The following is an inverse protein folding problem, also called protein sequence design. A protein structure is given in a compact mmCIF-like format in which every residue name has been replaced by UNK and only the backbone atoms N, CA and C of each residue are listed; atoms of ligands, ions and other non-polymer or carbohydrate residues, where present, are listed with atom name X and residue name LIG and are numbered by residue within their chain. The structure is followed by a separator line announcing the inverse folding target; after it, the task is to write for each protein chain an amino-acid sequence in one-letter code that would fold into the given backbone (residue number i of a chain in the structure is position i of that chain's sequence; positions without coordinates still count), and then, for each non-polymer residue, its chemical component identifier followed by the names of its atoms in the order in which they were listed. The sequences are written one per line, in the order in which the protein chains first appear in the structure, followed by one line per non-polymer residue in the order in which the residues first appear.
data_IF_583773635386
#
_entry.id   IF_583773635386
#
_cell.length_a   1.000
_cell.length_b   1.000
_cell.length_c   1.000
_cell.angle_alpha   90.00
_cell.angle_beta   90.00
_cell.angle_gamma   90.00
#
_symmetry.space_group_name_H-M   'P 1'
#
loop_
_entity.id
_entity.type
_entity.pdbx_description
1 polymer ?
#
# COMPACT_ATOMS: atom_id res chain seq x y z
N UNK A 1 -53.59 15.28 27.43
CA UNK A 1 -52.26 14.80 28.10
C UNK A 1 -51.88 13.90 26.63
N UNK A 2 -50.82 14.89 25.69
CA UNK A 2 -50.35 13.87 24.75
C UNK A 2 -49.22 14.62 24.51
N UNK A 3 -48.05 14.34 25.18
CA UNK A 3 -46.39 14.83 24.69
C UNK A 3 -45.78 14.15 23.33
N UNK A 4 -45.62 15.11 23.01
CA UNK A 4 -44.68 15.13 21.89
C UNK A 4 -43.22 14.66 21.82
N UNK A 5 -43.05 13.45 21.44
CA UNK A 5 -41.61 13.72 21.66
C UNK A 5 -40.68 14.17 20.67
N UNK A 6 -39.50 14.71 20.92
CA UNK A 6 -38.79 15.40 19.89
C UNK A 6 -37.92 14.19 18.89
N UNK A 7 -38.12 14.32 17.73
CA UNK A 7 -37.78 12.98 16.67
C UNK A 7 -35.96 13.11 17.00
N UNK A 8 -35.25 12.60 17.40
CA UNK A 8 -33.82 12.39 17.47
C UNK A 8 -32.97 12.02 16.29
N UNK A 9 -32.43 13.37 15.53
CA UNK A 9 -31.94 13.51 14.45
C UNK A 9 -30.62 12.18 14.45
N UNK A 10 -30.54 11.33 13.41
CA UNK A 10 -29.20 10.62 13.76
C UNK A 10 -28.06 10.80 13.61
N UNK A 11 -27.30 11.20 15.03
CA UNK A 11 -26.27 11.44 14.98
C UNK A 11 -25.11 10.52 13.79
N UNK A 12 -24.68 11.23 13.37
CA UNK A 12 -24.03 10.98 11.82
C UNK A 12 -22.56 9.53 12.09
N UNK A 13 -22.48 8.73 11.71
CA UNK A 13 -21.67 7.40 12.08
C UNK A 13 -20.35 8.44 12.25
N UNK A 14 -19.39 7.94 12.69
CA UNK A 14 -18.17 8.28 11.72
C UNK A 14 -17.42 8.04 10.74
N UNK A 15 -16.98 8.47 9.85
CA UNK A 15 -16.52 8.30 8.36
C UNK A 15 -15.70 6.75 8.54
N UNK A 16 -15.73 6.16 8.35
CA UNK A 16 -14.59 4.74 8.65
C UNK A 16 -14.06 4.74 7.30
N UNK A 17 -12.58 4.20 7.08
CA UNK A 17 -11.72 4.34 5.98
C UNK A 17 -11.31 2.87 6.27
N UNK A 18 -11.24 1.91 4.65
CA UNK A 18 -10.75 0.74 4.42
C UNK A 18 -9.06 0.82 4.48
N UNK A 19 -8.46 -0.01 4.80
CA UNK A 19 -7.15 -0.20 5.12
C UNK A 19 -6.53 -0.84 3.38
N UNK A 20 -5.47 -0.25 3.12
CA UNK A 20 -5.09 -0.80 2.33
C UNK A 20 -4.40 -2.36 2.56
N UNK A 21 -3.96 -3.00 1.46
CA UNK A 21 -3.95 -4.12 1.52
C UNK A 21 -2.20 -4.37 0.75
N UNK A 22 -0.95 -5.08 1.46
CA UNK A 22 0.27 -4.99 0.59
C UNK A 22 0.55 -6.24 -0.09
N UNK A 23 1.37 -6.05 -1.05
CA UNK A 23 1.36 -7.01 -1.59
C UNK A 23 2.85 -7.09 -2.58
N UNK A 24 3.53 -8.20 -2.18
CA UNK A 24 5.30 -8.10 -2.85
C UNK A 24 5.42 -9.27 -3.99
N UNK A 25 5.52 -8.74 -4.78
CA UNK A 25 6.37 -10.32 -5.77
C UNK A 25 7.44 -10.61 -5.50
N UNK A 26 7.44 -12.29 -5.76
CA UNK A 26 8.47 -13.11 -5.46
C UNK A 26 9.71 -12.50 -6.44
N UNK A 27 9.50 -11.66 -7.20
CA UNK A 27 10.50 -11.10 -8.30
C UNK A 27 11.64 -10.17 -7.70
N UNK A 28 10.70 -9.40 -6.84
CA UNK A 28 10.78 -8.26 -5.81
C UNK A 28 11.79 -9.02 -4.43
N UNK A 29 10.90 -10.02 -3.90
CA UNK A 29 12.02 -10.29 -2.65
C UNK A 29 12.86 -10.86 -3.01
N UNK A 30 13.20 -11.82 -4.12
CA UNK A 30 14.67 -12.03 -5.21
C UNK A 30 15.76 -10.95 -5.15
N UNK A 31 14.91 -9.93 -6.04
CA UNK A 31 16.05 -8.70 -6.38
C UNK A 31 16.43 -8.43 -5.06
N UNK A 32 15.51 -7.97 -3.89
CA UNK A 32 15.75 -7.28 -2.80
C UNK A 32 17.38 -8.29 -1.62
N UNK A 33 17.10 -9.96 -2.10
CA UNK A 33 17.93 -10.39 -1.49
C UNK A 33 19.26 -10.05 -2.36
N UNK A 34 19.41 -9.93 -3.54
CA UNK A 34 19.95 -10.00 -4.12
C UNK A 34 20.76 -8.64 -3.90
N UNK A 35 20.28 -7.47 -3.73
CA UNK A 35 20.63 -6.21 -3.29
C UNK A 35 21.48 -6.09 -2.11
N UNK A 36 20.52 -6.67 -1.15
CA UNK A 36 21.12 -6.57 0.26
C UNK A 36 22.68 -7.02 0.45
N UNK A 37 22.97 -8.12 -0.37
CA UNK A 37 24.33 -9.27 -0.88
C UNK A 37 25.13 -8.38 -1.29
N UNK A 38 24.91 -7.34 -2.32
CA UNK A 38 25.56 -6.79 -3.49
C UNK A 38 26.00 -5.30 -3.11
N UNK A 39 24.99 -4.44 -2.83
CA UNK A 39 24.70 -3.26 -3.32
C UNK A 39 24.79 -2.74 -1.61
N UNK A 40 24.20 -3.22 -0.45
CA UNK A 40 23.98 -2.50 0.34
C UNK A 40 24.98 -3.09 1.42
N UNK A 41 25.49 -4.22 1.27
CA UNK A 41 27.02 -4.75 1.90
C UNK A 41 26.26 -4.71 3.32
N UNK A 42 24.73 -5.39 3.30
CA UNK A 42 24.05 -5.49 5.19
C UNK A 42 24.05 -4.27 5.58
N UNK A 43 24.00 -2.64 5.04
CA UNK A 43 23.58 -1.73 5.57
C UNK A 43 22.22 -1.81 6.05
N UNK A 44 21.74 -0.95 7.02
CA UNK A 44 20.51 -0.72 7.42
C UNK A 44 19.17 0.52 7.51
N UNK A 45 20.58 1.22 7.00
CA UNK A 45 19.95 2.44 6.37
C UNK A 45 18.41 2.55 5.19
N UNK A 46 18.08 3.28 5.12
CA UNK A 46 16.44 3.38 4.54
C UNK A 46 16.66 3.62 2.82
N UNK A 47 15.93 2.45 2.17
CA UNK A 47 15.69 2.69 1.07
C UNK A 47 14.98 3.20 -0.10
N UNK A 48 15.16 4.21 -0.83
CA UNK A 48 13.75 4.35 -1.67
C UNK A 48 13.32 3.13 -2.30
N UNK A 49 11.91 3.38 -2.10
CA UNK A 49 11.16 2.55 -3.15
C UNK A 49 9.99 3.02 -3.74
N UNK A 50 9.77 2.65 -4.60
CA UNK A 50 8.03 3.22 -5.23
C UNK A 50 7.21 1.40 -5.55
N UNK A 51 6.50 1.70 -4.80
CA UNK A 51 5.24 0.55 -5.25
C UNK A 51 4.40 1.29 -6.01
N UNK A 52 3.17 0.55 -6.03
CA UNK A 52 2.25 1.35 -7.11
C UNK A 52 0.45 0.36 -6.68
N UNK A 53 -0.32 0.79 -6.94
CA UNK A 53 -1.70 0.92 -6.87
C UNK A 53 -2.68 1.05 -7.69
N UNK A 54 -3.77 -0.02 -8.07
CA UNK A 54 -4.80 0.30 -8.58
C UNK A 54 -6.07 0.34 -8.10
N UNK A 55 -6.78 1.61 -8.50
CA UNK A 55 -8.00 1.63 -8.40
C UNK A 55 -8.86 1.16 -8.92
N UNK A 56 -10.28 -0.05 -8.07
CA UNK A 56 -11.14 -0.29 -8.95
C UNK A 56 -12.30 0.56 -8.97
N UNK A 57 -12.02 1.15 -10.47
CA UNK A 57 -13.17 2.30 -10.44
C UNK A 57 -13.19 3.12 -11.55
N UNK A 58 -12.14 2.60 -12.77
CA UNK A 58 -12.11 3.46 -14.12
C UNK A 58 -11.73 3.02 -15.34
N UNK A 59 -11.69 1.66 -15.49
CA UNK A 59 -11.59 0.37 -16.61
C UNK A 59 -12.51 -0.55 -16.57
N UNK A 60 -13.52 -0.77 -17.81
CA UNK A 60 -14.37 -1.87 -18.02
C UNK A 60 -14.10 -3.20 -18.18
N UNK A 61 -13.02 -3.63 -16.89
CA UNK A 61 -12.86 -4.88 -17.06
C UNK A 61 -13.79 -5.67 -16.26
N UNK A 62 -14.88 -6.28 -17.11
CA UNK A 62 -16.30 -6.90 -16.80
C UNK A 62 -15.37 -8.47 -16.70
N UNK A 63 -14.55 -8.77 -15.47
CA UNK A 63 -14.36 -10.10 -15.41
C UNK A 63 -15.95 -11.30 -15.98
N UNK A 64 -16.32 -11.49 -16.76
CA UNK A 64 -17.36 -12.36 -17.29
C UNK A 64 -17.25 -13.47 -15.98
N UNK A 65 -17.74 -13.48 -15.11
CA UNK A 65 -17.45 -14.65 -14.05
C UNK A 65 -18.96 -14.90 -14.54
N UNK A 66 -19.41 -15.83 -14.69
CA UNK A 66 -20.44 -16.39 -14.80
C UNK A 66 -21.45 -16.58 -13.70
N UNK A 67 -22.80 -15.54 -13.92
CA UNK A 67 -24.18 -16.00 -13.11
C UNK A 67 -23.48 -15.58 -11.79
N UNK A 68 -23.91 -14.50 -10.95
CA UNK A 68 -24.11 -14.62 -9.69
C UNK A 68 -22.87 -12.60 -9.60
N UNK A 69 -23.90 -11.47 -9.68
CA UNK A 69 -23.71 -10.39 -9.23
C UNK A 69 -23.83 -10.18 -7.50
N UNK A 70 -22.25 -10.16 -7.06
CA UNK A 70 -21.80 -10.09 -5.79
C UNK A 70 -20.70 -9.11 -6.07
N UNK A 71 -20.82 -7.91 -5.98
CA UNK A 71 -19.82 -7.01 -5.84
C UNK A 71 -18.78 -7.33 -4.91
N UNK A 72 -17.99 -8.15 -5.23
CA UNK A 72 -17.03 -8.30 -3.87
C UNK A 72 -16.06 -7.35 -3.71
N UNK A 73 -16.18 -7.03 -2.43
CA UNK A 73 -15.39 -5.53 -2.09
C UNK A 73 -14.09 -6.23 -2.12
N UNK A 74 -13.12 -5.56 -2.64
CA UNK A 74 -11.90 -6.04 -2.91
C UNK A 74 -10.71 -5.15 -2.56
N UNK A 75 -10.34 -5.29 -1.05
CA UNK A 75 -9.55 -3.95 -0.92
C UNK A 75 -8.56 -3.38 -1.98
N UNK A 76 -8.14 -2.27 -2.14
CA UNK A 76 -6.91 -1.65 -2.95
C UNK A 76 -5.56 -2.01 -2.48
N UNK A 77 -4.71 -2.58 -3.28
CA UNK A 77 -3.68 -3.48 -3.70
C UNK A 77 -2.77 -2.34 -3.65
N UNK A 78 -1.68 -2.34 -2.60
CA UNK A 78 -0.38 -2.04 -2.76
C UNK A 78 0.95 -2.86 -3.34
N UNK A 79 1.05 -2.76 -4.51
CA UNK A 79 1.84 -3.66 -5.28
C UNK A 79 3.31 -3.35 -5.02
N UNK A 80 4.37 -3.82 -4.82
CA UNK A 80 5.94 -3.73 -4.61
C UNK A 80 6.40 -4.87 -6.09
N UNK A 81 6.99 -4.45 -6.73
CA UNK A 81 7.61 -5.01 -8.30
C UNK A 81 9.40 -4.87 -7.69
N UNK A 82 9.53 -5.93 -8.94
CA UNK A 82 11.09 -6.14 -8.65
C UNK A 82 11.89 -4.54 -8.99
N UNK A 83 10.91 -3.70 -10.01
CA UNK A 83 11.21 -2.40 -10.27
C UNK A 83 11.49 -1.28 -9.66
N UNK A 84 10.64 -1.81 -7.79
CA UNK A 84 10.42 -1.02 -7.13
C UNK A 84 11.63 -0.11 -6.63
N UNK A 85 12.91 -0.93 -6.94
CA UNK A 85 13.86 -0.07 -5.81
C UNK A 85 15.16 0.34 -6.62
N UNK A 86 14.75 0.79 -8.34
CA UNK A 86 15.57 1.43 -9.22
C UNK A 86 15.25 2.87 -8.97
N UNK A 87 16.51 3.55 -9.17
CA UNK A 87 16.30 5.03 -8.33
C UNK A 87 15.70 5.88 -9.80
N UNK A 88 14.58 6.96 -9.58
CA UNK A 88 14.61 7.50 -10.44
C UNK A 88 13.66 6.94 -11.56
N UNK A 89 12.96 5.46 -10.94
CA UNK A 89 12.00 4.58 -11.81
C UNK A 89 11.69 5.15 -12.98
N UNK A 90 12.38 4.60 -14.24
CA UNK A 90 12.71 4.69 -15.32
C UNK A 90 10.80 5.05 -16.20
N UNK A 91 10.06 4.69 -15.78
CA UNK A 91 8.77 4.77 -16.14
C UNK A 91 8.03 5.19 -14.83
N UNK A 92 8.26 5.73 -13.94
CA UNK A 92 7.41 6.53 -12.98
C UNK A 92 6.54 7.68 -13.68
N UNK A 93 7.20 8.69 -14.46
CA UNK A 93 6.41 9.41 -14.86
C UNK A 93 5.68 9.14 -16.56
N UNK A 94 5.48 7.73 -16.50
CA UNK A 94 5.18 7.32 -17.97
C UNK A 94 4.55 5.39 -18.00
N UNK A 95 3.54 5.62 -16.83
CA UNK A 95 3.08 4.43 -16.64
C UNK A 95 1.70 4.94 -17.35
N UNK A 96 2.16 4.32 -18.62
CA UNK A 96 0.83 4.03 -19.68
C UNK A 96 -0.34 3.27 -19.72
N UNK A 97 -0.12 2.75 -18.78
CA UNK A 97 -1.22 1.67 -17.68
C UNK A 97 -2.88 2.25 -17.01
N UNK A 98 -3.78 2.43 -17.51
CA UNK A 98 -4.59 3.21 -17.05
C UNK A 98 -5.24 2.93 -15.84
N UNK A 99 -5.29 3.86 -14.76
CA UNK A 99 -5.52 3.32 -13.41
C UNK A 99 -4.10 2.92 -12.21
N UNK A 100 -3.63 3.30 -13.11
CA UNK A 100 -1.88 2.46 -11.89
C UNK A 100 -1.51 4.04 -11.21
N UNK A 101 -1.10 4.04 -10.58
CA UNK A 101 -0.77 4.95 -9.26
C UNK A 101 0.84 4.91 -8.67
N UNK A 102 1.62 5.57 -8.95
CA UNK A 102 2.81 5.13 -8.11
C UNK A 102 3.05 5.58 -7.16
N UNK A 103 3.34 5.39 -5.55
CA UNK A 103 3.56 5.98 -4.90
C UNK A 103 5.17 5.91 -4.01
N UNK A 104 5.71 6.78 -3.82
CA UNK A 104 7.04 6.44 -3.04
C UNK A 104 6.98 6.21 -1.63
N UNK A 105 8.33 5.68 -1.32
CA UNK A 105 8.30 5.10 -0.67
C UNK A 105 9.58 5.00 0.26
N UNK A 106 9.93 4.17 1.67
CA UNK A 106 10.73 4.08 2.18
C UNK A 106 10.59 2.66 2.80
N UNK A 107 11.88 2.02 2.17
CA UNK A 107 12.29 0.57 2.52
C UNK A 107 12.82 0.76 3.76
N UNK A 108 12.70 0.04 5.01
CA UNK A 108 13.68 -0.02 6.21
C UNK A 108 14.01 -1.81 6.32
N UNK A 109 15.26 -2.48 6.33
CA UNK A 109 15.52 -3.56 6.26
C UNK A 109 16.28 -3.75 7.64
N UNK A 110 16.23 -4.41 8.34
CA UNK A 110 16.99 -5.01 9.64
C UNK A 110 18.22 -6.11 8.88
N UNK A 111 19.37 -5.90 9.68
CA UNK A 111 20.10 -7.27 9.60
C UNK A 111 19.57 -8.47 9.94
N UNK A 112 18.96 -8.55 11.94
CA UNK A 112 18.66 -9.35 12.32
C UNK A 112 17.34 -9.14 12.63
N UNK A 113 16.70 -10.19 12.87
CA UNK A 113 15.49 -10.52 13.59
C UNK A 113 15.21 -9.76 14.78
N UNK A 114 15.82 -9.57 15.63
CA UNK A 114 16.27 -8.75 17.12
C UNK A 114 15.83 -7.34 16.61
N UNK A 115 16.98 -6.85 15.96
CA UNK A 115 16.69 -5.81 15.48
C UNK A 115 15.18 -5.40 14.91
N UNK A 116 14.78 -6.15 14.51
CA UNK A 116 13.44 -5.84 13.57
C UNK A 116 12.70 -5.55 14.49
N UNK A 117 12.11 -6.61 15.64
CA UNK A 117 11.44 -6.36 16.93
C UNK A 117 11.64 -5.37 17.53
N UNK A 118 12.65 -4.78 18.11
CA UNK A 118 13.37 -3.34 18.89
C UNK A 118 12.87 -2.45 18.31
N UNK A 119 12.29 -2.76 17.00
CA UNK A 119 12.31 -1.22 16.52
C UNK A 119 10.92 -0.57 17.01
N UNK A 120 10.69 0.60 16.82
CA UNK A 120 9.83 1.35 17.54
C UNK A 120 8.83 1.72 16.29
N UNK A 121 8.17 1.21 16.05
CA UNK A 121 6.73 1.28 15.02
C UNK A 121 5.90 2.78 14.98
N UNK A 122 5.61 2.97 16.04
CA UNK A 122 5.47 4.40 16.14
C UNK A 122 5.90 5.52 15.80
N UNK A 123 7.59 5.51 16.32
CA UNK A 123 7.89 6.79 16.24
C UNK A 123 8.36 6.36 14.72
N UNK A 124 8.89 5.42 13.84
CA UNK A 124 8.78 5.14 13.32
C UNK A 124 7.92 5.87 11.69
N UNK A 125 6.91 5.74 11.77
CA UNK A 125 5.27 5.60 11.45
C UNK A 125 5.71 7.50 11.70
N UNK A 126 5.88 7.66 12.67
CA UNK A 126 5.53 9.52 13.11
C UNK A 126 6.59 10.21 12.02
N UNK A 127 7.71 9.76 12.11
CA UNK A 127 8.71 10.50 11.09
C UNK A 127 8.51 10.01 9.91
N UNK A 128 7.65 9.49 9.15
CA UNK A 128 6.93 9.17 8.08
C UNK A 128 5.86 9.84 7.89
N UNK A 129 5.27 10.33 8.60
CA UNK A 129 3.64 11.03 8.44
C UNK A 129 3.94 12.28 7.94
N UNK A 130 4.23 12.33 6.01
CA UNK A 130 3.60 13.76 5.51
C UNK A 130 2.34 13.64 5.94
N UNK A 131 1.88 14.84 6.35
CA UNK A 131 0.30 15.86 6.29
C UNK A 131 0.48 16.67 5.23
#
# INVERSE_FOLDING_TARGET
MTAEQPAQDPQGSPLQFEPFASSLTPAFLQALGQAKLTTFRLDTSAQALTGSYRTPGLAPFHVQRAEGTSTTHQPILFIVNENAMEIGGKDASTSTVPNVFHCPGTLINTNTVEEFRQLDFAKLLDQHRQL
#
